data_IF_114477050102
#
_entry.id   IF_114477050102
#
_cell.length_a   1.000
_cell.length_b   1.000
_cell.length_c   1.000
_cell.angle_alpha   90.00
_cell.angle_beta   90.00
_cell.angle_gamma   90.00
#
_symmetry.space_group_name_H-M   'P 1'
#
loop_
_entity.id
_entity.type
_entity.pdbx_description
1 polymer ?
#
# COMPACT_ATOMS: atom_id res chain seq x y z
N UNK A 1 -23.39 3.86 -2.39
CA UNK A 1 -21.86 3.73 -2.04
C UNK A 1 -21.32 4.95 -2.41
N UNK A 2 -19.85 5.63 -1.71
CA UNK A 2 -19.95 6.56 -1.96
C UNK A 2 -18.81 6.83 -3.80
N UNK A 3 -19.30 7.96 -4.29
CA UNK A 3 -19.34 8.01 -5.53
C UNK A 3 -17.49 8.59 -5.75
N UNK A 4 -16.50 7.34 -5.67
CA UNK A 4 -15.08 7.47 -5.71
C UNK A 4 -14.98 7.59 -7.42
N UNK A 5 -13.88 8.58 -7.81
CA UNK A 5 -13.21 8.77 -8.74
C UNK A 5 -12.17 7.89 -9.31
N UNK A 6 -12.20 7.21 -10.15
CA UNK A 6 -10.81 5.76 -10.09
C UNK A 6 -10.57 6.16 -12.02
N UNK A 7 -9.12 6.22 -11.71
CA UNK A 7 -8.47 5.91 -12.75
C UNK A 7 -8.12 4.89 -13.12
N UNK A 8 -8.44 4.31 -14.19
CA UNK A 8 -8.08 3.32 -15.09
C UNK A 8 -7.05 3.50 -16.36
N UNK A 9 -5.82 3.08 -16.20
CA UNK A 9 -4.53 3.36 -16.59
C UNK A 9 -4.26 1.67 -17.14
N UNK A 10 -4.86 1.43 -18.65
CA UNK A 10 -4.68 0.22 -19.45
C UNK A 10 -4.88 0.51 -21.09
N UNK A 11 -4.02 0.19 -21.85
CA UNK A 11 -3.71 0.07 -22.94
C UNK A 11 -4.51 -0.56 -23.63
N UNK A 12 -5.04 -2.14 -23.26
CA UNK A 12 -5.90 -3.00 -23.81
C UNK A 12 -7.49 -2.34 -23.86
N UNK A 13 -7.95 -2.15 -25.32
CA UNK A 13 -8.95 -1.10 -24.95
C UNK A 13 -10.07 -2.65 -24.18
N UNK A 14 -9.97 -3.74 -24.41
CA UNK A 14 -11.01 -4.68 -24.05
C UNK A 14 -11.19 -4.50 -22.28
N UNK A 15 -9.94 -4.59 -21.88
CA UNK A 15 -9.95 -4.78 -20.35
C UNK A 15 -9.92 -3.36 -19.73
N UNK A 16 -10.08 -2.56 -20.21
CA UNK A 16 -10.24 -0.98 -19.73
C UNK A 16 -11.67 -0.65 -20.08
N UNK A 17 -12.60 -1.22 -20.71
CA UNK A 17 -13.68 -0.71 -20.98
C UNK A 17 -14.35 -2.18 -19.95
N UNK A 18 -14.02 -2.96 -19.66
CA UNK A 18 -14.82 -4.04 -19.24
C UNK A 18 -14.58 -3.55 -17.63
N UNK A 19 -13.36 -3.31 -16.88
CA UNK A 19 -13.16 -2.57 -15.71
C UNK A 19 -14.32 -1.38 -15.64
N UNK A 20 -13.94 -0.35 -16.83
CA UNK A 20 -14.97 0.44 -16.55
C UNK A 20 -16.41 0.59 -16.13
N UNK A 21 -17.40 -1.24 -17.16
CA UNK A 21 -18.44 -1.49 -16.64
C UNK A 21 -18.26 -1.82 -15.47
N UNK A 22 -17.52 -2.24 -14.73
CA UNK A 22 -17.66 -3.10 -13.58
C UNK A 22 -17.88 -2.00 -12.65
N UNK A 23 -16.54 -1.28 -12.46
CA UNK A 23 -16.90 -0.06 -11.85
C UNK A 23 -18.29 0.68 -11.81
N UNK A 24 -18.66 1.31 -12.51
CA UNK A 24 -19.34 1.85 -13.11
C UNK A 24 -21.11 1.45 -12.36
N UNK A 25 -21.00 0.19 -12.89
CA UNK A 25 -22.27 -0.70 -12.29
C UNK A 25 -21.96 -0.79 -10.78
N UNK A 26 -20.77 -0.96 -10.16
CA UNK A 26 -20.45 -0.11 -8.14
C UNK A 26 -21.20 1.16 -7.96
N UNK A 27 -21.29 2.15 -8.96
CA UNK A 27 -21.83 3.00 -8.52
C UNK A 27 -20.02 3.80 -8.68
N UNK A 28 -18.93 3.88 -9.15
CA UNK A 28 -17.77 4.73 -9.11
C UNK A 28 -17.95 5.44 -10.35
N UNK A 29 -17.02 6.49 -10.30
CA UNK A 29 -16.92 7.16 -12.07
C UNK A 29 -15.60 6.85 -12.12
N UNK A 30 -16.03 6.92 -13.47
CA UNK A 30 -14.33 6.00 -14.02
C UNK A 30 -13.56 7.05 -14.98
N UNK A 31 -12.52 7.10 -15.13
CA UNK A 31 -12.00 7.51 -16.78
C UNK A 31 -10.76 6.81 -17.05
N UNK A 32 -10.47 6.49 -18.29
CA UNK A 32 -9.83 5.77 -18.64
C UNK A 32 -8.61 6.30 -19.19
N UNK A 33 -7.55 5.62 -19.17
CA UNK A 33 -5.65 6.27 -20.21
C UNK A 33 -5.16 5.62 -20.48
N UNK A 34 -4.33 5.39 -21.72
CA UNK A 34 -3.97 4.14 -22.83
C UNK A 34 -2.35 4.70 -22.45
N UNK A 35 -2.27 5.63 -22.23
CA UNK A 35 -0.81 6.15 -22.33
C UNK A 35 -0.06 6.66 -21.05
N UNK A 36 1.11 5.93 -20.79
CA UNK A 36 1.70 6.17 -19.74
C UNK A 36 2.58 7.21 -19.14
N UNK A 37 2.65 8.18 -20.07
CA UNK A 37 2.93 9.62 -19.20
C UNK A 37 1.82 10.44 -19.35
N UNK A 38 1.30 10.30 -20.58
CA UNK A 38 -0.30 11.04 -19.74
C UNK A 38 -1.29 10.58 -18.73
N UNK A 39 -0.97 9.71 -18.12
CA UNK A 39 -1.40 8.72 -16.99
C UNK A 39 -0.82 9.62 -15.89
N UNK A 40 0.80 9.42 -15.81
CA UNK A 40 1.73 10.13 -15.05
C UNK A 40 0.54 11.68 -14.53
N UNK A 41 0.92 12.43 -15.78
CA UNK A 41 0.12 13.98 -15.87
C UNK A 41 -1.29 13.95 -15.43
N UNK A 42 -1.92 13.24 -15.60
CA UNK A 42 -3.64 13.03 -15.09
C UNK A 42 -3.25 12.96 -13.72
N UNK A 43 -2.55 11.89 -13.23
CA UNK A 43 -2.84 11.30 -11.52
C UNK A 43 -2.07 12.45 -10.73
N UNK A 44 -1.45 12.93 -11.52
CA UNK A 44 -0.43 14.23 -10.55
C UNK A 44 -1.19 15.38 -10.41
N UNK A 45 -2.49 16.15 -11.99
CA UNK A 45 -3.09 16.79 -11.61
C UNK A 45 -4.44 16.92 -11.16
N UNK A 46 -4.72 15.49 -11.13
CA UNK A 46 -6.01 14.99 -10.55
C UNK A 46 -6.88 15.11 -9.35
N UNK A 47 -7.79 14.60 -9.20
CA UNK A 47 -8.75 14.41 -7.60
C UNK A 47 -8.83 12.76 -8.02
N UNK A 48 -8.07 11.61 -7.63
CA UNK A 48 -8.51 10.17 -7.98
C UNK A 48 -8.55 9.72 -6.50
N UNK A 49 -9.11 8.99 -6.28
CA UNK A 49 -9.44 8.30 -4.92
C UNK A 49 -8.81 7.03 -5.28
N UNK A 50 -8.98 6.17 -6.50
CA UNK A 50 -7.82 5.48 -6.73
C UNK A 50 -7.61 5.50 -8.35
N UNK A 51 -5.92 4.55 -8.48
CA UNK A 51 -5.70 4.21 -9.46
C UNK A 51 -5.69 2.88 -10.05
N UNK A 52 -6.17 2.42 -10.91
CA UNK A 52 -5.66 0.57 -11.77
C UNK A 52 -4.40 1.35 -12.56
N UNK A 53 -3.50 0.78 -12.26
CA UNK A 53 -2.61 0.74 -13.25
C UNK A 53 -1.82 0.04 -13.70
N UNK A 54 -1.61 -0.93 -14.94
CA UNK A 54 -1.19 -1.89 -15.49
C UNK A 54 0.27 -1.20 -15.73
N UNK A 55 0.85 -2.32 -15.52
CA UNK A 55 2.80 -2.51 -15.71
C UNK A 55 2.91 -2.15 -17.00
N UNK A 56 2.50 -3.16 -17.82
CA UNK A 56 2.80 -2.96 -19.02
C UNK A 56 2.10 -1.82 -19.97
N UNK A 57 2.54 -0.50 -19.95
CA UNK A 57 2.21 0.68 -20.69
C UNK A 57 3.36 0.88 -21.42
N UNK A 58 2.61 1.35 -23.00
CA UNK A 58 3.26 2.17 -23.72
C UNK A 58 4.23 3.91 -23.35
N UNK A 59 5.21 3.67 -23.36
CA UNK A 59 5.83 5.22 -23.77
C UNK A 59 6.52 4.78 -22.20
N UNK A 60 5.60 5.01 -20.91
CA UNK A 60 6.12 4.99 -19.69
C UNK A 60 5.34 3.61 -18.72
N UNK A 61 6.02 2.67 -18.07
CA UNK A 61 6.00 1.49 -17.60
C UNK A 61 5.35 2.17 -16.07
N UNK A 62 4.24 1.20 -15.55
CA UNK A 62 3.16 1.48 -14.11
C UNK A 62 4.31 1.51 -13.56
N UNK A 63 5.76 0.90 -13.16
CA UNK A 63 6.56 0.72 -12.13
C UNK A 63 7.39 2.29 -11.97
N UNK A 64 7.42 2.78 -13.28
CA UNK A 64 8.28 4.43 -13.06
C UNK A 64 6.95 4.98 -12.88
N UNK A 65 5.90 4.86 -13.32
CA UNK A 65 4.59 6.12 -13.15
C UNK A 65 4.42 5.63 -12.08
N UNK A 66 4.18 4.41 -11.16
CA UNK A 66 4.28 5.10 -9.36
C UNK A 66 5.04 5.53 -8.76
N UNK A 67 6.34 4.93 -9.09
CA UNK A 67 7.51 5.45 -8.44
C UNK A 67 7.65 7.43 -8.17
N UNK A 68 7.23 7.73 -9.62
CA UNK A 68 7.40 9.30 -10.18
C UNK A 68 5.82 9.62 -9.23
N UNK A 69 4.82 8.98 -8.85
CA UNK A 69 4.07 9.36 -8.55
C UNK A 69 3.91 9.31 -6.86
N UNK A 70 4.69 8.84 -6.22
CA UNK A 70 4.86 8.61 -4.88
C UNK A 70 5.76 9.77 -4.54
N UNK A 71 6.38 10.57 -5.52
CA UNK A 71 7.18 11.69 -5.03
C UNK A 71 6.56 12.72 -4.74
N UNK A 72 5.14 12.94 -5.51
CA UNK A 72 4.12 14.01 -5.17
C UNK A 72 3.03 13.60 -4.61
N UNK A 73 2.36 12.76 -4.30
CA UNK A 73 0.81 11.91 -3.96
C UNK A 73 0.90 10.87 -3.35
N UNK A 74 -0.18 10.89 -2.83
CA UNK A 74 -0.59 9.22 -2.09
C UNK A 74 -1.58 8.92 -2.70
N UNK A 75 -1.96 8.95 -3.65
CA UNK A 75 -3.21 8.37 -4.29
C UNK A 75 -3.15 6.84 -4.06
N UNK A 76 -3.86 6.81 -3.64
CA UNK A 76 -3.87 4.90 -3.70
C UNK A 76 -3.46 4.49 -5.32
N UNK A 77 -2.85 3.20 -5.11
CA UNK A 77 -2.49 2.74 -6.59
C UNK A 77 -2.70 0.99 -6.36
N UNK A 78 -3.49 0.80 -7.11
CA UNK A 78 -3.32 -0.56 -7.32
C UNK A 78 -2.83 -1.51 -8.68
N UNK A 79 -1.62 -2.37 -8.62
CA UNK A 79 -0.68 -2.05 -9.82
C UNK A 79 -1.81 -3.57 -10.27
N UNK A 80 -1.79 -3.61 -11.68
CA UNK A 80 -2.68 -4.97 -12.59
C UNK A 80 -1.16 -5.38 -13.43
N UNK A 81 -0.62 -6.76 -13.06
CA UNK A 81 0.32 -7.19 -13.49
C UNK A 81 0.45 -8.83 -14.13
N UNK A 82 0.87 -8.88 -15.20
CA UNK A 82 0.77 -10.30 -15.73
C UNK A 82 1.46 -11.53 -14.53
N UNK A 83 1.43 -12.71 -14.85
CA UNK A 83 1.43 -13.64 -13.28
C UNK A 83 2.85 -13.88 -13.57
N UNK A 84 3.54 -13.78 -14.71
CA UNK A 84 5.27 -14.30 -14.11
C UNK A 84 6.03 -13.83 -13.84
N UNK A 85 5.93 -12.08 -13.58
CA UNK A 85 6.57 -11.40 -12.62
C UNK A 85 6.67 -11.46 -11.12
N UNK A 86 7.12 -12.72 -10.73
CA UNK A 86 7.45 -12.71 -8.99
C UNK A 86 8.63 -11.48 -8.77
N UNK A 87 9.35 -11.35 -9.66
CA UNK A 87 10.47 -10.40 -9.15
C UNK A 87 10.15 -9.23 -9.38
N UNK A 88 9.15 -9.01 -10.00
CA UNK A 88 8.49 -8.10 -10.28
C UNK A 88 7.36 -7.72 -9.03
N UNK A 89 7.49 -8.47 -7.86
CA UNK A 89 5.88 -8.01 -7.52
C UNK A 89 6.87 -7.69 -5.92
N UNK A 90 8.46 -7.81 -6.02
CA UNK A 90 8.97 -8.08 -4.84
C UNK A 90 9.52 -6.66 -4.99
N UNK A 91 10.03 -6.15 -5.70
CA UNK A 91 10.48 -4.74 -6.30
C UNK A 91 9.21 -3.71 -6.47
N UNK A 92 8.12 -4.31 -6.63
CA UNK A 92 7.13 -3.36 -7.13
C UNK A 92 6.37 -2.61 -5.29
N UNK A 93 6.35 -3.42 -4.50
CA UNK A 93 6.52 -3.33 -2.98
C UNK A 93 7.32 -2.16 -3.10
N UNK A 94 8.47 -2.75 -3.00
CA UNK A 94 9.17 -1.23 -2.68
C UNK A 94 9.18 0.34 -3.58
N UNK A 95 8.80 0.36 -4.59
CA UNK A 95 7.95 1.15 -5.14
C UNK A 95 7.07 2.21 -5.04
N UNK A 96 6.05 1.68 -3.52
CA UNK A 96 5.08 2.61 -2.98
C UNK A 96 3.85 1.97 -3.63
N UNK A 97 3.38 1.36 -4.32
CA UNK A 97 1.75 0.94 -4.74
C UNK A 97 1.38 0.38 -3.34
N UNK A 98 0.03 0.44 -3.68
CA UNK A 98 -1.24 -0.05 -2.02
C UNK A 98 -1.18 -1.72 -2.42
N UNK A 99 -1.34 -2.22 -3.54
CA UNK A 99 -1.67 -3.60 -3.96
C UNK A 99 -1.41 -4.05 -4.93
N UNK A 100 -1.73 -5.13 -5.58
CA UNK A 100 -1.31 -5.56 -6.75
C UNK A 100 -1.90 -6.93 -7.10
N UNK A 101 -2.70 -6.94 -8.20
CA UNK A 101 -3.65 -8.08 -8.81
C UNK A 101 -2.89 -8.61 -9.45
N UNK A 102 -2.70 -10.02 -10.31
CA UNK A 102 -2.37 -10.76 -11.52
C UNK A 102 -3.39 -10.75 -12.09
N UNK A 103 -2.98 -10.71 -13.50
CA UNK A 103 -3.87 -10.67 -14.35
C UNK A 103 -3.69 -12.21 -15.31
N UNK A 104 -5.10 -13.31 -15.41
CA UNK A 104 -6.10 -12.83 -15.48
C UNK A 104 -6.81 -12.64 -14.34
N UNK A 105 -7.35 -11.91 -12.98
CA UNK A 105 -8.32 -11.36 -12.31
C UNK A 105 -9.63 -12.14 -12.33
N UNK A 106 -10.26 -12.16 -11.01
CA UNK A 106 -12.02 -12.01 -10.84
C UNK A 106 -12.31 -10.32 -10.28
N UNK A 107 -13.32 -10.23 -11.34
CA UNK A 107 -14.38 -9.10 -10.62
C UNK A 107 -14.49 -9.29 -9.25
N UNK A 108 -14.56 -10.00 -8.39
CA UNK A 108 -14.98 -10.01 -6.92
C UNK A 108 -13.78 -9.53 -6.36
N UNK A 109 -12.73 -10.20 -6.35
CA UNK A 109 -11.58 -9.91 -6.20
C UNK A 109 -10.90 -8.88 -6.02
N UNK A 110 -10.49 -8.05 -7.12
CA UNK A 110 -10.52 -6.73 -7.50
C UNK A 110 -10.82 -5.85 -6.80
N UNK A 111 -12.61 -6.33 -6.62
CA UNK A 111 -13.50 -4.90 -6.05
C UNK A 111 -13.50 -5.42 -4.28
N UNK A 112 -12.82 -6.41 -3.95
CA UNK A 112 -12.77 -6.42 -2.45
C UNK A 112 -11.05 -6.11 -1.92
N UNK A 113 -10.40 -5.95 -2.95
CA UNK A 113 -9.18 -5.08 -2.64
C UNK A 113 -9.31 -3.87 -2.68
N UNK A 114 -10.07 -3.21 -4.14
CA UNK A 114 -10.37 -2.05 -3.67
C UNK A 114 -10.99 -0.95 -2.62
N UNK A 115 -12.10 -2.18 -2.20
CA UNK A 115 -12.89 -1.99 -0.78
C UNK A 115 -11.63 -1.41 0.36
N UNK A 116 -10.57 -2.43 0.59
CA UNK A 116 -9.71 -2.95 1.59
C UNK A 116 -8.81 -0.90 1.79
N UNK A 117 -8.46 -0.84 0.09
CA UNK A 117 -7.67 0.29 0.08
C UNK A 117 -8.32 1.51 0.19
N UNK A 118 -9.51 1.83 -0.52
CA UNK A 118 -10.25 2.96 -0.24
C UNK A 118 -10.74 3.06 1.49
N UNK A 119 -11.07 1.90 2.01
CA UNK A 119 -11.66 1.73 3.51
C UNK A 119 -10.14 3.28 4.25
N UNK A 120 -9.15 2.03 3.97
CA UNK A 120 -7.79 2.65 4.90
C UNK A 120 -7.57 4.16 4.15
N UNK A 121 -7.99 4.71 3.26
CA UNK A 121 -7.79 6.55 3.05
C UNK A 121 -8.79 6.72 3.52
N UNK A 122 -10.03 6.49 3.58
CA UNK A 122 -11.15 6.77 4.70
C UNK A 122 -10.73 7.42 5.68
N UNK A 123 -10.14 6.21 6.56
CA UNK A 123 -9.87 6.07 8.09
C UNK A 123 -8.73 7.39 8.07
N UNK A 124 -7.98 7.29 7.29
CA UNK A 124 -6.63 8.45 7.80
C UNK A 124 -7.66 9.91 7.63
N UNK A 125 -8.23 9.86 6.49
CA UNK A 125 -9.53 11.58 6.04
C UNK A 125 -9.80 11.72 7.45
N UNK A 126 -10.76 11.03 8.19
CA UNK A 126 -11.82 10.88 9.07
C UNK A 126 -10.57 11.16 10.59
N UNK A 127 -9.45 10.91 10.95
CA UNK A 127 -8.24 10.49 11.83
C UNK A 127 -8.09 12.29 11.89
N UNK A 128 -8.01 12.89 10.62
CA UNK A 128 -7.72 14.43 10.40
C UNK A 128 -8.66 15.18 11.05
N UNK A 129 -10.00 15.22 11.55
CA UNK A 129 -10.99 16.33 12.17
C UNK A 129 -11.40 15.84 13.57
N UNK A 130 -10.26 14.99 14.25
CA UNK A 130 -10.44 14.91 15.75
C UNK A 130 -9.40 14.18 16.59
N UNK A 131 -8.68 14.71 17.71
CA UNK A 131 -7.77 14.47 18.16
C UNK A 131 -6.88 13.74 17.06
N UNK A 132 -5.57 14.19 17.16
CA UNK A 132 -4.49 13.77 16.42
C UNK A 132 -3.94 12.30 17.26
N UNK A 133 -4.21 11.15 16.76
CA UNK A 133 -3.75 10.08 17.40
C UNK A 133 -2.25 10.03 17.09
N UNK A 134 -1.90 9.09 18.52
CA UNK A 134 -0.34 9.15 18.61
C UNK A 134 0.16 7.67 19.08
N UNK A 135 0.57 6.78 18.19
CA UNK A 135 1.07 5.59 18.51
C UNK A 135 2.62 5.92 18.79
N UNK A 136 2.70 5.31 19.85
CA UNK A 136 4.06 5.00 20.43
C UNK A 136 4.70 4.38 21.64
N UNK A 137 5.87 4.16 21.25
CA UNK A 137 6.57 3.20 22.12
C UNK A 137 8.21 3.71 22.38
N UNK A 138 8.47 3.53 23.77
CA UNK A 138 9.69 4.34 24.08
C UNK A 138 9.67 5.47 23.74
N UNK A 139 10.99 6.09 22.85
CA UNK A 139 11.19 6.94 21.98
C UNK A 139 10.47 7.12 20.24
N UNK A 140 10.17 6.60 19.83
CA UNK A 140 9.54 6.13 18.06
C UNK A 140 7.86 6.71 18.46
N UNK A 141 7.78 7.56 17.54
CA UNK A 141 6.40 8.14 17.59
C UNK A 141 5.65 8.17 16.35
N UNK A 142 4.60 7.87 15.66
CA UNK A 142 4.18 7.94 14.64
C UNK A 142 2.62 8.59 14.76
N UNK A 143 2.65 9.30 13.69
CA UNK A 143 1.06 10.26 13.60
C UNK A 143 0.00 9.76 12.57
N UNK A 144 -0.58 8.79 12.21
CA UNK A 144 -1.02 7.91 11.50
C UNK A 144 -1.20 9.24 10.60
N UNK A 145 -2.17 10.06 11.39
CA UNK A 145 -3.32 11.55 10.38
C UNK A 145 -1.96 12.05 9.28
N UNK A 146 -0.84 12.15 9.29
CA UNK A 146 0.33 12.68 8.66
C UNK A 146 1.38 11.62 8.17
N UNK A 147 0.84 10.79 8.17
CA UNK A 147 2.05 9.37 7.70
C UNK A 147 3.47 9.47 7.90
N UNK A 148 3.62 10.15 9.15
CA UNK A 148 4.52 10.52 9.64
C UNK A 148 5.34 9.71 10.89
N UNK A 149 6.72 9.17 10.88
CA UNK A 149 7.25 8.68 12.27
C UNK A 149 9.09 9.48 11.61
N UNK A 150 8.76 9.31 14.01
CA UNK A 150 10.10 9.98 14.38
C UNK A 150 10.37 8.82 15.32
N UNK A 151 12.18 9.04 15.72
CA UNK A 151 12.89 8.96 16.75
C UNK A 151 13.26 10.08 17.40
N UNK A 152 12.99 10.19 18.73
CA UNK A 152 13.81 11.81 19.29
C UNK A 152 13.57 12.68 18.46
N UNK A 153 12.49 12.90 18.16
CA UNK A 153 12.17 14.03 17.13
C UNK A 153 12.74 13.73 15.72
N UNK A 154 13.08 13.09 15.39
CA UNK A 154 14.09 12.38 14.32
C UNK A 154 13.08 11.84 12.95
N UNK A 155 12.96 12.15 11.84
CA UNK A 155 12.04 12.17 10.93
C UNK A 155 12.64 10.66 10.18
N UNK A 156 12.10 10.18 10.16
CA UNK A 156 12.60 8.48 9.34
C UNK A 156 11.50 8.34 8.13
N UNK A 157 12.24 8.16 7.23
CA UNK A 157 11.83 7.55 6.01
C UNK A 157 11.07 6.09 5.64
N UNK A 158 10.35 5.85 5.59
CA UNK A 158 9.55 4.54 5.55
C UNK A 158 8.89 4.02 4.09
N UNK A 159 9.33 2.77 3.47
CA UNK A 159 8.42 2.82 2.59
C UNK A 159 6.66 2.52 2.70
N UNK A 160 5.89 2.53 1.80
CA UNK A 160 4.34 2.27 2.26
C UNK A 160 4.26 1.06 2.99
N UNK A 161 4.78 0.06 2.50
CA UNK A 161 4.48 -1.62 3.44
C UNK A 161 5.71 -1.50 4.64
N UNK A 162 6.85 -0.89 4.39
CA UNK A 162 7.44 -0.78 6.24
C UNK A 162 5.95 0.03 6.60
N UNK A 163 6.09 1.25 6.70
CA UNK A 163 5.20 2.05 7.15
C UNK A 163 3.13 1.37 7.99
N UNK A 164 2.80 0.44 6.74
CA UNK A 164 1.74 -0.09 7.02
C UNK A 164 2.22 -1.18 8.15
N UNK A 165 3.05 -2.32 7.83
CA UNK A 165 3.76 -3.06 9.48
C UNK A 165 3.85 -2.16 10.34
N UNK A 166 4.41 -1.28 10.47
CA UNK A 166 4.95 -0.72 11.52
C UNK A 166 3.53 -0.49 12.44
N UNK A 167 2.95 0.56 11.56
CA UNK A 167 1.58 0.87 11.87
C UNK A 167 0.31 -0.03 12.82
N UNK A 168 0.94 -1.36 11.88
CA UNK A 168 0.10 -2.49 12.36
C UNK A 168 0.00 -3.38 14.17
N UNK A 169 1.73 -3.08 13.82
CA UNK A 169 2.68 -3.67 15.06
C UNK A 169 2.59 -2.66 16.36
N UNK A 170 2.50 -1.72 16.42
CA UNK A 170 1.95 -0.55 17.51
C UNK A 170 1.07 -0.51 17.51
N UNK A 171 -0.22 -0.31 16.93
CA UNK A 171 -2.02 -0.90 17.27
C UNK A 171 -2.26 -2.33 17.91
N UNK A 172 -1.14 -3.12 18.21
CA UNK A 172 -0.97 -4.29 18.41
C UNK A 172 0.11 -4.34 19.45
N UNK A 173 0.82 -2.93 20.44
CA UNK A 173 1.67 -3.41 20.98
C UNK A 173 1.63 -4.31 22.44
N UNK A 174 2.47 -4.88 22.74
CA UNK A 174 2.49 -6.22 23.64
C UNK A 174 1.77 -7.58 23.08
N UNK A 175 1.49 -7.49 22.31
CA UNK A 175 0.60 -8.98 21.62
C UNK A 175 1.31 -9.16 20.39
N UNK A 176 1.86 -10.74 20.57
CA UNK A 176 2.54 -11.11 20.02
C UNK A 176 1.78 -11.70 18.32
N UNK A 177 2.31 -10.80 17.41
CA UNK A 177 1.68 -10.97 16.16
C UNK A 177 2.17 -12.49 15.06
N UNK A 178 1.59 -13.16 15.10
CA UNK A 178 1.94 -14.25 13.80
C UNK A 178 1.85 -14.00 12.62
N UNK A 179 3.23 -14.94 11.69
CA UNK A 179 3.31 -14.15 10.63
C UNK A 179 2.04 -13.80 9.56
N UNK A 180 1.45 -14.91 9.85
CA UNK A 180 -0.07 -14.79 9.12
C UNK A 180 -1.01 -13.95 9.61
N UNK A 181 -1.21 -13.78 10.76
CA UNK A 181 -1.71 -12.28 10.84
C UNK A 181 -1.27 -11.27 10.38
N UNK A 182 0.35 -11.08 10.59
CA UNK A 182 0.26 -9.99 9.86
C UNK A 182 0.32 -9.63 8.61
N UNK A 183 0.38 -10.92 7.66
CA UNK A 183 0.58 -10.82 6.38
C UNK A 183 -0.63 -10.90 5.56
N UNK A 184 -2.04 -11.55 6.50
CA UNK A 184 -3.45 -11.13 6.45
C UNK A 184 -3.72 -9.40 6.42
N UNK A 185 -2.93 -9.01 7.36
CA UNK A 185 -3.43 -7.39 7.96
C UNK A 185 -3.00 -6.45 6.78
N UNK A 186 -1.91 -6.66 6.65
CA UNK A 186 -0.78 -5.91 5.69
C UNK A 186 -0.71 -5.83 4.45
N UNK A 187 -0.49 -7.61 3.79
CA UNK A 187 -0.41 -8.18 2.36
C UNK A 187 -1.86 -8.36 2.29
N UNK A 188 -2.93 -8.39 2.81
CA UNK A 188 -4.46 -8.86 2.36
C UNK A 188 -4.39 -10.26 2.79
N UNK A 189 -5.71 -11.00 2.60
CA UNK A 189 -5.93 -12.38 2.93
C UNK A 189 -5.57 -13.29 1.58
N UNK A 190 -5.21 -12.87 0.41
CA UNK A 190 -5.24 -13.61 -1.17
C UNK A 190 -3.62 -13.48 -1.24
N UNK A 191 -3.19 -12.74 -0.52
CA UNK A 191 -1.51 -13.24 -0.65
C UNK A 191 -0.87 -14.46 -0.48
N UNK A 192 -1.10 -15.29 -1.65
CA UNK A 192 -0.53 -16.81 -1.87
C UNK A 192 0.64 -16.54 -2.09
N UNK A 193 1.79 -15.74 -1.92
CA UNK A 193 3.35 -15.25 -1.17
C UNK A 193 3.48 -16.02 -0.34
N UNK A 194 5.09 -16.56 0.19
CA UNK A 194 5.49 -17.20 1.19
C UNK A 194 5.36 -15.96 1.83
N UNK A 195 5.18 -16.50 3.43
CA UNK A 195 5.15 -15.60 5.01
C UNK A 195 6.41 -15.31 5.07
N UNK A 196 7.38 -15.41 4.48
CA UNK A 196 9.12 -14.93 4.30
C UNK A 196 9.31 -13.25 4.13
N UNK A 197 7.69 -12.92 3.18
CA UNK A 197 8.37 -11.56 2.97
C UNK A 197 8.05 -10.82 4.04
N UNK A 198 7.06 -11.16 5.35
CA UNK A 198 6.89 -10.44 6.85
C UNK A 198 8.63 -10.20 7.65
N UNK A 199 9.44 -11.52 7.54
CA UNK A 199 10.48 -11.72 8.06
C UNK A 199 11.55 -10.20 6.99
N UNK A 200 11.52 -9.94 6.04
CA UNK A 200 12.26 -9.14 4.97
C UNK A 200 12.00 -7.63 5.23
N UNK A 201 10.50 -7.51 5.35
CA UNK A 201 10.42 -6.17 5.91
C UNK A 201 10.33 -5.73 7.36
N UNK A 202 10.02 -7.33 8.13
CA UNK A 202 10.80 -6.66 9.67
C UNK A 202 12.18 -5.80 9.90
N UNK A 203 13.01 -7.16 8.95
CA UNK A 203 14.45 -6.89 8.85
C UNK A 203 14.26 -5.31 8.37
N UNK A 204 14.10 -4.49 7.12
CA UNK A 204 14.15 -3.46 6.43
C UNK A 204 13.67 -2.36 8.04
N UNK A 205 12.42 -2.53 8.49
CA UNK A 205 11.96 -1.74 9.69
C UNK A 205 13.12 -2.21 11.05
N UNK A 206 14.12 -2.91 10.87
CA UNK A 206 15.55 -2.84 11.96
C UNK A 206 16.19 -2.29 11.87
N UNK A 207 16.56 -1.81 10.42
CA UNK A 207 17.61 -1.30 9.80
C UNK A 207 17.46 -0.11 9.95
N UNK A 208 16.40 0.80 9.81
CA UNK A 208 15.94 1.88 10.01
C UNK A 208 15.36 2.65 11.10
N UNK A 209 15.27 1.95 12.36
CA UNK A 209 14.71 1.75 13.71
C UNK A 209 15.86 1.63 14.59
N UNK A 210 15.89 -0.14 14.85
CA UNK A 210 16.88 -0.58 15.76
C UNK A 210 18.15 -0.65 15.46
N UNK A 211 18.21 -0.36 14.50
CA UNK A 211 20.16 -0.87 14.35
C UNK A 211 20.57 1.35 14.00
N UNK A 212 19.86 2.27 13.42
CA UNK A 212 20.07 2.94 13.41
C UNK A 212 20.06 3.89 14.82
N UNK A 213 18.58 3.55 15.83
CA UNK A 213 18.59 4.74 17.05
C UNK A 213 19.30 3.50 18.14
N UNK A 214 19.57 2.42 17.88
CA UNK A 214 20.89 1.47 18.54
C UNK A 214 19.32 1.24 20.09
N UNK A 215 17.94 1.08 19.46
CA UNK A 215 17.47 0.82 20.62
C UNK A 215 16.20 -0.33 19.75
N UNK A 216 15.95 -1.19 20.61
CA UNK A 216 15.28 -2.32 20.32
C UNK A 216 13.88 -1.95 20.21
N UNK A 217 13.34 -1.59 19.23
CA UNK A 217 11.58 -1.81 19.13
C UNK A 217 10.99 -3.15 18.51
N UNK A 218 11.30 -3.54 17.80
CA UNK A 218 10.46 -4.98 17.21
C UNK A 218 11.34 -6.29 17.83
N UNK A 219 11.03 -6.98 18.21
CA UNK A 219 10.95 -8.81 19.27
C UNK A 219 10.68 -9.92 18.49
N UNK A 220 11.39 -10.52 17.60
CA UNK A 220 10.96 -11.72 17.56
C UNK A 220 10.66 -13.13 18.47
N UNK A 221 9.06 -13.58 18.30
CA UNK A 221 9.16 -14.66 19.51
C UNK A 221 9.67 -15.82 18.36
N UNK A 222 10.72 -16.92 18.60
CA UNK A 222 10.88 -17.84 18.32
C UNK A 222 9.62 -18.37 18.10
N UNK A 223 9.93 -19.09 16.48
CA UNK A 223 8.54 -20.33 16.19
C UNK A 223 7.36 -19.38 16.33
N UNK A 224 6.90 -18.24 16.55
CA UNK A 224 5.72 -17.49 16.53
C UNK A 224 5.28 -16.48 15.28
N UNK A 225 6.02 -15.72 15.82
CA UNK A 225 6.25 -14.20 14.94
C UNK A 225 7.01 -12.89 15.78
N UNK A 226 6.36 -11.80 15.54
CA UNK A 226 7.23 -10.43 16.48
C UNK A 226 6.08 -9.60 16.98
N UNK A 227 6.39 -8.84 18.15
CA UNK A 227 6.09 -7.88 18.74
C UNK A 227 6.90 -6.90 19.11
N UNK A 228 6.11 -5.18 19.33
CA UNK A 228 6.41 -4.33 20.19
C UNK A 228 6.58 -4.26 21.44
N UNK A 229 7.06 -4.13 21.89
CA UNK A 229 7.27 -3.83 23.50
C UNK A 229 7.95 -2.60 24.42
N UNK A 230 7.22 -2.43 25.15
CA UNK A 230 7.95 -0.95 25.93
C UNK A 230 9.70 -1.79 26.19
#
# INVERSE_FOLDING_TARGET
>A
MKNYQVLIVEDERRIARFLQMELEHEGMNTAIEDNGRRAYERIVQGNYDLVLLDVMLPDMDGFTICRKVRELSQVPIIMLTAKDDIDDKVQGLDIGADDYITKPFATPELLARMRVVLRRQESQREAKVGQEEVLSVKNLTMYPARHEVQVDGTPVELTKKEYDLLEYLLRNKRNVLTRDQILSNVWDYDYMGDTNVVDVYVRYLRQKLDDRFREKYIHTMRGVGYVIKD
#
